data_IF_818682540508
#
_entry.id   IF_818682540508
#
_cell.length_a   1.000
_cell.length_b   1.000
_cell.length_c   1.000
_cell.angle_alpha   90.00
_cell.angle_beta   90.00
_cell.angle_gamma   90.00
#
_symmetry.space_group_name_H-M   'P 1'
#
loop_
_entity.id
_entity.type
_entity.pdbx_description
1 polymer ?
#
# COMPACT_ATOMS: atom_id res chain seq x y z
N UNK A 1 -8.60 -11.13 9.72
CA UNK A 1 -7.22 -10.82 9.14
C UNK A 1 -6.80 -9.66 10.73
N UNK A 2 -5.82 -9.18 11.18
CA UNK A 2 -5.64 -8.44 11.91
C UNK A 2 -4.83 -7.48 10.91
N UNK A 3 -5.37 -6.09 11.01
CA UNK A 3 -4.54 -5.40 10.61
C UNK A 3 -2.94 -4.79 10.66
N UNK A 4 -2.00 -4.84 10.46
CA UNK A 4 -0.82 -4.86 11.01
C UNK A 4 -0.41 -3.44 10.99
N UNK A 5 0.49 -2.45 11.85
CA UNK A 5 0.17 -1.51 11.94
C UNK A 5 1.84 -1.05 12.34
N UNK A 6 2.52 -0.63 11.75
CA UNK A 6 3.85 -0.08 12.01
C UNK A 6 4.19 0.65 13.64
N UNK A 7 4.04 0.10 14.90
CA UNK A 7 4.50 0.84 16.30
C UNK A 7 6.02 1.70 15.99
N UNK A 8 6.66 1.52 15.30
CA UNK A 8 7.68 1.60 15.82
C UNK A 8 8.27 3.56 15.24
N UNK A 9 7.16 3.54 14.11
CA UNK A 9 7.21 4.68 13.36
C UNK A 9 5.71 6.09 14.33
N UNK A 10 6.70 6.39 15.19
CA UNK A 10 5.72 7.46 16.19
C UNK A 10 5.61 8.78 15.39
N UNK A 11 4.54 9.42 15.16
CA UNK A 11 4.25 11.02 15.14
C UNK A 11 5.06 11.86 15.85
N UNK A 12 5.64 12.87 15.12
CA UNK A 12 6.55 13.77 15.33
C UNK A 12 6.16 14.64 16.71
N UNK A 13 6.99 14.25 17.82
CA UNK A 13 6.75 14.89 19.32
C UNK A 13 6.23 16.62 19.14
N UNK A 14 7.17 17.46 18.45
CA UNK A 14 7.01 18.68 18.37
C UNK A 14 5.53 19.14 17.35
N UNK A 15 5.12 18.15 17.30
CA UNK A 15 4.08 19.02 16.17
C UNK A 15 2.50 18.71 17.22
N UNK A 16 1.10 19.06 17.57
CA UNK A 16 0.57 19.03 18.31
C UNK A 16 -0.79 18.65 17.27
N UNK A 17 -1.21 17.63 16.77
CA UNK A 17 -2.47 16.41 16.45
C UNK A 17 -3.51 16.50 16.95
N UNK A 18 -4.44 17.24 16.76
CA UNK A 18 -5.91 16.99 16.98
C UNK A 18 -6.32 15.89 16.69
N UNK A 19 -6.45 15.50 15.53
CA UNK A 19 -6.63 14.32 14.68
C UNK A 19 -5.69 13.35 13.72
N UNK A 20 -5.93 12.10 13.86
CA UNK A 20 -4.89 11.40 12.90
C UNK A 20 -5.97 10.73 11.74
N UNK A 21 -5.22 10.84 10.59
CA UNK A 21 -6.55 10.22 9.26
C UNK A 21 -5.42 9.62 8.62
N UNK A 22 -5.97 8.30 8.35
CA UNK A 22 -4.84 7.35 7.26
C UNK A 22 -4.93 7.80 5.62
N UNK A 23 -4.21 8.59 5.20
CA UNK A 23 -3.76 8.23 4.00
C UNK A 23 -3.55 7.06 3.09
N UNK A 24 -4.86 6.61 2.40
CA UNK A 24 -4.98 5.25 2.03
C UNK A 24 -4.96 5.89 0.60
N UNK A 25 -4.74 5.46 -0.66
CA UNK A 25 -4.62 3.53 -0.43
C UNK A 25 -2.94 3.20 -0.88
N UNK A 26 -2.10 2.34 0.14
CA UNK A 26 -0.92 2.18 0.09
C UNK A 26 -0.56 0.88 0.37
N UNK A 27 -0.81 -0.17 -0.74
CA UNK A 27 -0.73 -2.02 -0.78
C UNK A 27 0.85 -1.76 -0.86
N UNK A 28 1.65 -2.76 -0.19
CA UNK A 28 2.30 -3.64 0.07
C UNK A 28 3.24 -3.40 1.14
N UNK A 29 2.73 -2.39 1.93
CA UNK A 29 3.25 -2.12 3.59
C UNK A 29 2.38 -2.16 4.53
N UNK A 30 2.59 -2.38 5.86
CA UNK A 30 2.20 -2.31 6.91
C UNK A 30 1.30 -0.67 6.99
N UNK A 31 0.48 -0.43 8.07
CA UNK A 31 -0.15 0.93 7.87
C UNK A 31 0.90 1.48 8.84
N UNK A 32 1.11 3.07 8.74
CA UNK A 32 1.66 3.92 9.19
C UNK A 32 2.99 3.64 8.68
N UNK A 33 3.32 3.29 7.44
CA UNK A 33 4.57 3.64 6.97
C UNK A 33 5.59 4.95 6.94
N UNK A 34 4.81 5.99 6.92
CA UNK A 34 4.84 7.08 7.01
C UNK A 34 4.08 8.06 7.99
N UNK A 35 4.33 9.19 8.54
CA UNK A 35 3.86 9.89 9.03
C UNK A 35 3.88 11.51 9.12
N UNK A 36 3.47 12.52 9.04
CA UNK A 36 3.33 13.75 8.99
C UNK A 36 2.38 14.59 9.03
N UNK A 37 2.59 16.29 8.87
CA UNK A 37 1.39 16.61 8.57
C UNK A 37 0.36 16.40 7.49
N UNK A 38 1.42 16.83 6.48
CA UNK A 38 1.39 16.41 5.52
C UNK A 38 1.71 15.54 4.46
N UNK A 39 0.54 15.09 3.73
CA UNK A 39 0.87 13.42 2.79
C UNK A 39 0.67 13.64 1.35
N UNK A 40 0.64 12.87 0.62
CA UNK A 40 0.38 12.70 -0.94
C UNK A 40 0.86 11.30 -0.93
N UNK A 41 -0.28 10.92 -2.12
CA UNK A 41 -0.18 9.30 -2.47
C UNK A 41 -1.12 9.66 -3.92
N UNK A 42 -0.22 8.83 -4.43
CA UNK A 42 -0.57 8.69 -6.22
C UNK A 42 -0.45 7.15 -6.07
N UNK A 43 -2.00 6.98 -6.61
CA UNK A 43 -2.74 5.31 -6.85
C UNK A 43 -2.81 5.12 -8.56
N UNK A 44 -1.90 4.50 -9.25
CA UNK A 44 -2.57 4.38 -10.39
C UNK A 44 -2.95 2.70 -11.01
N UNK A 45 -3.93 2.44 -11.15
CA UNK A 45 -4.87 1.17 -11.47
C UNK A 45 -5.08 0.63 -13.04
N UNK A 46 -4.34 -0.31 -13.70
CA UNK A 46 -4.63 -1.24 -14.79
C UNK A 46 -5.81 -2.06 -14.25
N UNK A 47 -7.14 -2.17 -14.87
CA UNK A 47 -8.56 -2.81 -14.91
C UNK A 47 -8.85 -3.68 -15.77
N UNK A 48 -8.47 -5.39 -16.21
CA UNK A 48 -8.79 -5.52 -17.38
C UNK A 48 -10.37 -6.70 -17.03
N UNK A 49 -11.05 -6.26 -17.50
CA UNK A 49 -11.87 -7.04 -17.65
C UNK A 49 -12.18 -8.54 -18.82
N UNK A 50 -11.56 -9.77 -18.39
CA UNK A 50 -11.53 -11.21 -18.99
C UNK A 50 -12.45 -11.39 -19.35
N UNK A 51 -13.52 -11.65 -19.14
CA UNK A 51 -14.37 -12.69 -19.79
C UNK A 51 -15.39 -11.87 -20.73
N UNK A 52 -15.71 -10.63 -20.20
CA UNK A 52 -16.01 -9.29 -21.30
C UNK A 52 -15.48 -8.94 -22.36
N UNK A 53 -14.25 -8.87 -22.27
CA UNK A 53 -13.08 -9.05 -23.20
C UNK A 53 -13.16 -10.10 -24.16
N UNK A 54 -12.91 -11.25 -23.57
CA UNK A 54 -12.58 -12.50 -24.77
C UNK A 54 -13.83 -13.63 -25.27
N UNK A 55 -14.88 -12.90 -24.85
CA UNK A 55 -15.70 -13.81 -24.95
C UNK A 55 -17.44 -12.51 -25.46
N UNK A 56 -17.89 -12.69 -26.72
CA UNK A 56 -18.72 -11.87 -27.54
C UNK A 56 -20.22 -12.78 -27.23
N UNK A 57 -20.09 -13.01 -26.09
CA UNK A 57 -21.76 -13.87 -25.84
C UNK A 57 -22.57 -13.16 -24.41
N UNK A 58 -23.83 -13.11 -24.07
CA UNK A 58 -24.22 -12.87 -23.10
C UNK A 58 -23.68 -13.76 -21.69
N UNK A 59 -23.00 -13.69 -20.80
CA UNK A 59 -22.49 -14.31 -19.34
C UNK A 59 -23.67 -14.20 -18.25
N UNK A 60 -24.63 -14.98 -17.70
CA UNK A 60 -25.67 -15.10 -16.65
C UNK A 60 -24.70 -15.31 -15.53
N UNK A 61 -23.72 -15.92 -15.41
CA UNK A 61 -22.90 -15.44 -13.75
C UNK A 61 -22.01 -14.67 -13.79
N UNK A 62 -23.13 -13.86 -12.77
CA UNK A 62 -22.54 -12.56 -12.91
C UNK A 62 -21.03 -12.71 -12.07
N UNK A 63 -19.95 -13.43 -11.72
CA UNK A 63 -18.73 -13.59 -10.95
C UNK A 63 -17.94 -13.76 -11.96
N UNK A 64 -18.37 -14.75 -13.23
CA UNK A 64 -17.40 -14.75 -14.70
C UNK A 64 -17.98 -13.24 -15.14
N UNK A 65 -18.93 -12.82 -15.57
CA UNK A 65 -19.50 -11.74 -15.89
C UNK A 65 -18.47 -10.36 -15.64
N UNK A 66 -18.23 -10.35 -14.33
CA UNK A 66 -17.73 -8.65 -13.64
C UNK A 66 -16.20 -8.83 -13.14
N UNK A 67 -15.38 -10.50 -13.53
CA UNK A 67 -14.57 -10.91 -13.16
C UNK A 67 -13.71 -9.69 -13.72
N UNK A 68 -12.71 -9.39 -13.22
CA UNK A 68 -11.05 -8.25 -13.42
C UNK A 68 -9.88 -8.86 -13.34
N UNK A 69 -8.74 -8.84 -13.80
CA UNK A 69 -7.90 -8.94 -13.51
C UNK A 69 -7.57 -7.37 -13.38
N UNK A 70 -6.50 -7.13 -12.18
CA UNK A 70 -5.72 -5.71 -11.62
C UNK A 70 -4.11 -6.00 -11.85
N UNK A 71 -3.70 -4.67 -12.34
CA UNK A 71 -2.60 -4.21 -12.00
C UNK A 71 -2.46 -3.32 -11.01
N UNK A 72 -1.87 -2.48 -10.16
CA UNK A 72 -1.64 -1.44 -9.44
C UNK A 72 -0.01 -0.97 -8.75
N UNK A 73 -0.09 0.06 -9.43
CA UNK A 73 1.06 0.80 -8.30
C UNK A 73 1.02 2.15 -7.78
N UNK A 74 1.24 1.99 -6.52
CA UNK A 74 0.64 3.17 -5.24
C UNK A 74 2.27 3.76 -4.74
N UNK A 75 2.23 5.10 -5.06
CA UNK A 75 3.43 5.64 -4.37
C UNK A 75 2.70 6.86 -3.32
N UNK A 76 3.36 7.14 -2.46
CA UNK A 76 2.98 7.57 -1.07
C UNK A 76 4.37 7.88 -0.76
N UNK A 77 3.80 9.66 0.38
CA UNK A 77 5.38 9.94 1.17
C UNK A 77 4.22 11.03 2.33
N UNK A 78 5.17 10.86 2.85
CA UNK A 78 4.42 12.18 4.49
C UNK A 78 5.60 12.86 5.02
N UNK A 79 5.14 14.17 5.29
CA UNK A 79 6.32 14.51 5.52
C UNK A 79 5.96 15.97 6.85
N UNK A 80 6.56 16.62 7.86
CA UNK A 80 6.30 17.79 8.59
C UNK A 80 7.05 18.86 7.90
N UNK A 81 6.14 19.98 7.89
CA UNK A 81 7.02 21.42 7.66
C UNK A 81 6.77 21.41 6.28
N UNK A 82 7.63 22.33 5.56
CA UNK A 82 7.75 22.73 4.50
C UNK A 82 8.36 21.22 3.49
N UNK A 83 8.19 21.65 2.17
CA UNK A 83 8.31 20.89 1.17
C UNK A 83 9.69 20.60 1.09
N UNK A 84 10.90 20.92 2.02
CA UNK A 84 11.76 20.52 2.23
C UNK A 84 12.26 19.24 3.03
N UNK A 85 11.23 19.18 3.54
CA UNK A 85 11.45 17.76 4.73
C UNK A 85 11.21 16.15 3.47
N UNK A 86 11.03 16.77 2.19
CA UNK A 86 10.28 15.35 1.74
C UNK A 86 11.07 14.22 1.65
N UNK A 87 11.07 13.05 2.87
CA UNK A 87 12.62 11.99 2.32
C UNK A 87 11.64 10.32 2.22
N UNK A 88 12.15 9.38 1.64
CA UNK A 88 11.40 8.41 1.88
C UNK A 88 11.85 7.74 3.31
N UNK A 89 10.83 7.48 3.89
CA UNK A 89 10.96 7.09 5.14
C UNK A 89 11.64 5.71 5.47
N UNK A 90 12.76 5.67 6.72
CA UNK A 90 13.29 4.35 6.95
C UNK A 90 12.84 4.08 8.39
N UNK A 91 13.56 2.89 8.98
CA UNK A 91 13.74 2.41 9.66
C UNK A 91 15.19 2.14 10.25
N UNK A 92 15.68 2.79 11.58
CA UNK A 92 17.12 2.32 12.11
C UNK A 92 16.50 1.38 13.33
N UNK A 93 18.10 0.44 12.83
CA UNK A 93 17.92 -0.70 13.70
C UNK A 93 19.34 -0.04 14.81
N UNK A 94 19.20 0.12 15.66
CA UNK A 94 20.41 -0.08 16.57
C UNK A 94 21.42 -1.30 16.80
N UNK A 95 22.78 -1.35 16.83
CA UNK A 95 23.84 -1.76 16.83
C UNK A 95 23.35 -3.23 18.09
N UNK A 96 23.70 -4.46 17.94
CA UNK A 96 23.09 -5.62 18.85
C UNK A 96 23.53 -5.36 19.94
N UNK A 97 24.63 -4.49 20.39
CA UNK A 97 25.50 -3.92 21.69
C UNK A 97 24.29 -2.59 22.02
N UNK A 98 24.54 -2.33 23.38
CA UNK A 98 24.42 -0.87 23.73
C UNK A 98 25.24 -0.05 23.56
N UNK A 99 27.04 -0.12 23.36
CA UNK A 99 27.86 0.69 23.53
C UNK A 99 27.85 1.07 22.11
N UNK A 100 27.66 -0.05 20.97
CA UNK A 100 27.64 0.20 19.56
C UNK A 100 27.27 1.64 19.13
N UNK A 101 28.36 2.76 18.92
CA UNK A 101 28.16 3.82 17.84
C UNK A 101 27.39 3.85 16.34
N UNK A 102 27.60 2.33 15.34
CA UNK A 102 26.90 2.31 14.61
C UNK A 102 25.37 1.79 14.51
N UNK A 103 24.71 2.92 13.65
CA UNK A 103 23.36 2.25 13.67
C UNK A 103 22.78 2.03 11.71
N UNK A 104 22.02 1.13 12.00
CA UNK A 104 21.68 1.17 9.99
C UNK A 104 20.26 1.56 9.39
N UNK A 105 20.30 2.26 8.91
CA UNK A 105 19.38 3.13 8.79
C UNK A 105 19.12 2.10 7.40
N UNK A 106 17.65 1.57 7.43
CA UNK A 106 17.17 0.73 5.98
C UNK A 106 15.88 1.62 5.65
N UNK A 107 16.14 2.00 4.77
CA UNK A 107 15.05 2.69 3.76
C UNK A 107 13.84 1.88 2.97
N UNK A 108 12.15 2.20 3.19
CA UNK A 108 11.60 1.28 2.67
C UNK A 108 11.35 1.84 1.29
N UNK A 109 10.82 0.33 0.57
CA UNK A 109 10.87 0.07 -0.90
C UNK A 109 9.81 1.28 -1.64
N UNK A 110 10.46 1.65 -2.47
CA UNK A 110 9.98 3.12 -3.08
C UNK A 110 11.10 3.65 -4.27
N UNK A 111 10.09 4.59 -5.01
CA UNK A 111 11.26 5.23 -5.30
C UNK A 111 11.31 7.00 -5.34
N UNK A 112 12.56 7.12 -5.35
CA UNK A 112 12.74 8.90 -4.82
C UNK A 112 12.33 8.66 -3.38
N UNK A 113 11.73 9.68 -3.22
CA UNK A 113 11.26 10.15 -1.72
C UNK A 113 10.08 9.28 -1.46
N UNK A 114 9.27 8.60 -2.55
CA UNK A 114 8.22 8.22 -2.03
C UNK A 114 8.68 6.42 -1.79
N UNK A 115 7.74 6.12 -0.78
CA UNK A 115 7.69 4.83 -0.87
C UNK A 115 6.40 4.41 -1.61
N UNK A 116 6.72 2.90 -2.34
CA UNK A 116 6.04 2.31 -3.34
C UNK A 116 5.80 0.86 -3.16
N UNK A 117 4.51 0.61 -4.01
CA UNK A 117 4.29 -0.87 -3.80
C UNK A 117 3.35 -1.18 -4.92
N UNK A 118 3.50 -2.08 -5.38
CA UNK A 118 3.16 -2.78 -6.68
C UNK A 118 2.46 -4.07 -6.43
N UNK A 119 1.26 -4.57 -7.59
CA UNK A 119 1.27 -5.96 -7.32
C UNK A 119 0.15 -6.03 -7.96
N UNK A 120 -0.84 -6.96 -8.19
CA UNK A 120 -2.13 -7.78 -8.81
C UNK A 120 -3.07 -8.16 -7.75
N UNK A 121 -4.38 -7.93 -8.50
CA UNK A 121 -5.38 -8.58 -7.81
C UNK A 121 -6.49 -9.04 -8.70
N UNK A 122 -7.58 -9.46 -8.70
CA UNK A 122 -8.72 -9.94 -8.81
C UNK A 122 -10.05 -9.45 -8.55
N UNK A 123 -10.68 -8.93 -9.38
CA UNK A 123 -11.90 -7.98 -8.81
C UNK A 123 -12.98 -9.06 -9.72
N UNK A 124 -14.31 -9.43 -8.23
CA UNK A 124 -15.82 -10.05 -9.22
C UNK A 124 -16.33 -9.37 -8.21
N UNK A 125 -17.86 -9.91 -8.17
CA UNK A 125 -19.01 -10.02 -7.67
C UNK A 125 -19.77 -11.38 -7.42
N UNK A 126 -20.03 -11.92 -5.95
CA UNK A 126 -20.56 -12.89 -5.78
C UNK A 126 -21.62 -12.71 -5.02
N UNK A 127 -23.17 -13.35 -5.14
CA UNK A 127 -24.17 -13.15 -4.55
C UNK A 127 -24.83 -11.33 -4.04
N UNK A 128 -24.33 -10.51 -5.00
CA UNK A 128 -24.02 -9.53 -4.76
C UNK A 128 -23.11 -8.50 -4.21
N UNK A 129 -22.62 -9.16 -3.42
CA UNK A 129 -21.41 -8.53 -2.81
C UNK A 129 -20.01 -8.29 -3.59
N UNK A 130 -19.17 -7.53 -3.82
CA UNK A 130 -18.37 -7.03 -4.80
C UNK A 130 -17.07 -7.36 -3.70
N UNK A 131 -16.06 -8.61 -4.58
CA UNK A 131 -14.55 -9.30 -3.72
C UNK A 131 -13.56 -8.80 -4.88
N UNK A 132 -13.12 -8.31 -3.51
CA UNK A 132 -11.52 -7.48 -3.89
C UNK A 132 -10.28 -8.49 -3.10
N UNK A 133 -9.39 -8.92 -3.81
CA UNK A 133 -8.18 -9.87 -3.62
C UNK A 133 -7.27 -9.27 -4.23
N UNK A 134 -6.42 -8.79 -3.46
CA UNK A 134 -4.74 -8.11 -3.99
C UNK A 134 -3.53 -9.14 -3.41
N UNK A 135 -2.53 -8.92 -4.50
CA UNK A 135 -1.42 -9.03 -3.64
C UNK A 135 -0.39 -7.89 -3.68
N UNK A 136 0.61 -7.63 -3.08
CA UNK A 136 1.35 -6.26 -3.10
C UNK A 136 3.02 -6.98 -2.78
N UNK A 137 3.70 -6.08 -3.08
CA UNK A 137 5.08 -6.22 -2.99
C UNK A 137 5.55 -4.71 -2.66
N UNK A 138 6.54 -4.23 -1.84
CA UNK A 138 7.43 -3.17 -1.78
C UNK A 138 8.10 -3.41 -3.20
N UNK A 139 8.57 -2.04 -3.45
CA UNK A 139 9.61 -1.45 -4.50
C UNK A 139 10.70 -1.42 -4.54
N UNK A 140 11.42 -2.35 -3.63
CA UNK A 140 12.67 -2.82 -3.44
C UNK A 140 13.42 -4.09 -4.49
N UNK A 141 12.97 -4.38 -5.49
CA UNK A 141 13.49 -5.01 -6.49
C UNK A 141 11.86 -5.69 -7.29
N UNK A 142 12.63 -6.51 -8.18
CA UNK A 142 11.75 -7.15 -8.76
C UNK A 142 11.14 -8.40 -8.21
N UNK A 143 9.03 -8.38 -7.95
CA UNK A 143 9.07 -9.45 -6.74
C UNK A 143 9.59 -9.70 -5.91
N UNK A 144 10.61 -8.78 -4.98
CA UNK A 144 11.61 -9.06 -3.84
C UNK A 144 11.08 -8.92 -2.80
N UNK A 145 10.94 -9.83 -1.35
CA UNK A 145 10.34 -10.05 0.03
C UNK A 145 9.53 -10.50 0.05
N UNK A 146 9.21 -10.61 1.12
CA UNK A 146 7.41 -10.73 1.32
C UNK A 146 6.08 -10.57 0.92
N UNK A 147 5.12 -11.20 -0.20
CA UNK A 147 3.98 -10.09 -0.44
C UNK A 147 3.12 -10.41 0.48
N UNK A 148 2.37 -8.93 0.56
CA UNK A 148 1.04 -8.75 1.74
C UNK A 148 -0.31 -8.66 0.69
N UNK A 149 -1.12 -9.81 1.43
CA UNK A 149 -2.11 -10.19 0.91
C UNK A 149 -3.22 -8.83 1.46
N UNK A 150 -4.14 -9.02 0.52
CA UNK A 150 -5.62 -8.07 0.88
C UNK A 150 -6.41 -8.81 0.00
N UNK A 151 -7.60 -9.01 1.46
CA UNK A 151 -9.19 -9.27 0.81
C UNK A 151 -9.83 -8.62 1.23
N UNK A 152 -10.70 -7.80 0.35
CA UNK A 152 -11.77 -6.99 1.16
C UNK A 152 -13.31 -7.28 0.22
N UNK A 153 -14.29 -7.40 0.80
CA UNK A 153 -15.85 -7.91 0.48
C UNK A 153 -16.98 -6.54 1.06
N UNK A 154 -17.38 -5.83 0.27
CA UNK A 154 -18.28 -4.95 0.54
C UNK A 154 -19.48 -4.89 -0.58
N UNK A 155 -20.60 -4.30 -0.16
CA UNK A 155 -21.64 -3.67 -1.12
C UNK A 155 -21.47 -2.67 -2.56
N UNK A 156 -20.85 -1.92 -2.28
CA UNK A 156 -20.00 -0.84 -3.45
C UNK A 156 -18.62 -0.39 -3.28
N UNK A 157 -17.23 -0.11 -4.75
CA UNK A 157 -16.39 -0.20 -3.79
C UNK A 157 -15.74 0.75 -5.38
#
# INVERSE_FOLDING_TARGET
>A
IKPKFNNANTPAPDQTYAFQSLAVNMRGFNQNVANGNNAVVINSELRFPVFATLLNKPINNAFLRNFQLVQFVDLGTAWNGKFNGIERPYTIYPGSNPDDPVSIRIKAGGIGPFVGGYGFGARSTLLGYFLKADVAWEMNGLFKGKPIFYFALGLDF
#
